data_IF_815680549142
#
_entry.id   IF_815680549142
#
_cell.length_a   1.000
_cell.length_b   1.000
_cell.length_c   1.000
_cell.angle_alpha   90.00
_cell.angle_beta   90.00
_cell.angle_gamma   90.00
#
_symmetry.space_group_name_H-M   'P 1'
#
loop_
_entity.id
_entity.type
_entity.pdbx_description
1 polymer ?
#
# COMPACT_ATOMS: atom_id res chain seq x y z
N UNK A 1 6.28 -14.25 30.01
CA UNK A 1 5.28 -15.09 29.14
C UNK A 1 4.44 -14.70 28.46
N UNK A 2 4.53 -13.94 26.92
CA UNK A 2 2.97 -13.40 26.70
C UNK A 2 2.35 -14.46 26.68
N UNK A 3 1.21 -14.06 27.14
CA UNK A 3 -0.10 -15.00 27.22
C UNK A 3 -0.68 -15.35 25.87
N UNK A 4 -1.23 -16.31 25.37
CA UNK A 4 -1.77 -16.50 24.09
C UNK A 4 -2.59 -15.73 23.68
N UNK A 5 -2.53 -14.79 22.87
CA UNK A 5 -3.30 -14.15 22.16
C UNK A 5 -4.40 -14.45 21.21
N UNK A 6 -5.30 -14.81 21.65
CA UNK A 6 -6.33 -15.41 20.35
C UNK A 6 -6.36 -14.15 19.77
N UNK A 7 -6.92 -14.99 17.85
CA UNK A 7 -7.27 -13.92 17.41
C UNK A 7 -8.78 -13.31 17.47
N UNK A 8 -10.01 -13.91 18.23
CA UNK A 8 -10.99 -13.20 18.76
C UNK A 8 -10.47 -12.21 19.63
N UNK A 9 -9.64 -11.91 20.58
CA UNK A 9 -9.25 -10.79 21.33
C UNK A 9 -8.60 -9.70 20.78
N UNK A 10 -7.74 -9.63 19.13
CA UNK A 10 -7.47 -8.81 18.54
C UNK A 10 -9.16 -8.43 18.09
N UNK A 11 -10.28 -8.83 17.93
CA UNK A 11 -10.92 -8.15 17.40
C UNK A 11 -12.23 -7.48 18.55
N UNK A 12 -11.40 -7.97 19.61
CA UNK A 12 -12.25 -7.03 20.93
C UNK A 12 -11.32 -5.78 21.31
N UNK A 13 -9.84 -5.49 20.95
CA UNK A 13 -8.93 -4.57 20.84
C UNK A 13 -8.45 -5.08 22.00
N UNK A 14 -7.71 -6.16 22.38
CA UNK A 14 -7.09 -6.50 23.39
C UNK A 14 -5.36 -7.35 22.51
N UNK A 15 -4.53 -6.23 23.34
CA UNK A 15 -3.04 -6.83 22.24
C UNK A 15 -2.57 -6.21 20.73
N UNK A 16 -3.34 -5.75 20.04
CA UNK A 16 -3.63 -4.99 19.01
C UNK A 16 -4.91 -4.46 18.67
N UNK A 17 -5.12 -4.51 16.78
CA UNK A 17 -6.08 -4.25 16.32
C UNK A 17 -6.26 -4.87 15.09
N UNK A 18 -7.51 -4.71 14.37
CA UNK A 18 -7.90 -5.59 12.92
C UNK A 18 -7.93 -4.26 12.25
N UNK A 19 -7.20 -4.81 10.79
CA UNK A 19 -7.69 -3.88 9.61
C UNK A 19 -8.32 -4.12 8.82
N UNK A 20 -10.23 -3.57 8.90
CA UNK A 20 -10.89 -4.08 7.97
C UNK A 20 -10.66 -3.83 6.30
N UNK A 21 -10.90 -4.71 5.35
CA UNK A 21 -11.42 -3.80 4.10
C UNK A 21 -11.88 -3.32 3.75
N UNK A 22 -11.35 -2.43 2.77
CA UNK A 22 -12.92 -1.23 2.32
C UNK A 22 -13.98 -2.12 1.35
N UNK A 23 -13.05 -2.90 0.64
CA UNK A 23 -14.90 -3.71 -0.32
C UNK A 23 -14.28 -5.40 -0.77
N UNK A 24 -15.88 -5.92 -0.58
CA UNK A 24 -15.83 -7.45 -1.00
C UNK A 24 -15.18 -7.64 -2.18
N UNK A 25 -14.09 -8.63 -1.84
CA UNK A 25 -13.13 -9.25 -2.82
C UNK A 25 -11.91 -8.58 -3.29
N UNK A 26 -11.62 -7.12 -2.81
CA UNK A 26 -10.86 -6.22 -2.85
C UNK A 26 -9.54 -7.49 -2.90
N UNK A 27 -9.28 -8.06 -1.91
CA UNK A 27 -8.08 -9.23 -1.57
C UNK A 27 -6.74 -8.11 -0.73
N UNK A 28 -7.55 -7.38 0.39
CA UNK A 28 -6.58 -6.50 1.20
C UNK A 28 -6.11 -7.67 1.84
N UNK A 29 -4.69 -7.29 2.70
CA UNK A 29 -3.85 -8.01 2.72
C UNK A 29 -3.59 -9.16 2.49
N UNK A 30 -3.09 -9.41 1.04
CA UNK A 30 -2.71 -10.11 0.13
C UNK A 30 -1.31 -10.38 0.67
N UNK A 31 -0.70 -9.04 0.34
CA UNK A 31 0.85 -8.26 0.82
C UNK A 31 0.76 -7.57 1.66
N UNK A 32 1.81 -7.53 2.98
CA UNK A 32 1.83 -6.69 3.68
C UNK A 32 3.39 -6.29 4.61
N UNK A 33 3.72 -5.36 4.44
CA UNK A 33 4.78 -5.46 5.28
C UNK A 33 5.35 -3.51 6.08
N UNK A 34 6.20 -3.27 6.66
CA UNK A 34 6.16 -2.28 7.21
C UNK A 34 6.77 -1.14 6.20
N UNK A 35 6.25 0.26 6.63
CA UNK A 35 6.73 1.56 5.24
C UNK A 35 7.85 2.34 6.26
N UNK A 36 7.73 2.25 7.34
CA UNK A 36 9.09 2.97 7.95
C UNK A 36 7.97 4.14 8.64
N UNK A 37 8.40 4.84 9.57
CA UNK A 37 7.81 6.65 10.15
C UNK A 37 7.21 7.20 8.73
N UNK A 38 6.56 7.18 8.00
CA UNK A 38 6.13 8.16 6.82
C UNK A 38 5.44 9.27 7.22
N UNK A 39 4.66 9.41 8.17
CA UNK A 39 3.81 10.47 9.04
C UNK A 39 4.91 11.34 9.91
N UNK A 40 6.16 11.02 10.14
CA UNK A 40 7.04 11.46 11.25
C UNK A 40 6.47 11.59 12.73
N UNK A 41 5.59 11.07 12.87
CA UNK A 41 5.29 10.46 14.00
C UNK A 41 5.90 10.22 15.65
N UNK A 42 6.73 9.31 14.89
CA UNK A 42 7.71 8.26 15.69
C UNK A 42 7.09 6.86 16.36
N UNK A 43 6.06 6.45 14.98
CA UNK A 43 5.64 5.30 15.15
C UNK A 43 6.15 4.93 13.43
N UNK A 44 5.79 3.34 13.82
CA UNK A 44 6.04 2.95 12.40
C UNK A 44 4.54 2.36 11.73
N UNK A 45 4.61 2.85 10.65
CA UNK A 45 3.57 2.76 9.83
C UNK A 45 3.55 1.29 9.04
N UNK A 46 2.29 0.52 8.13
CA UNK A 46 2.10 -0.37 7.78
C UNK A 46 1.85 -0.17 6.30
N UNK A 47 2.69 -1.21 5.49
CA UNK A 47 1.86 -1.39 4.27
C UNK A 47 0.75 -2.40 4.15
N UNK A 48 -0.23 -2.17 3.16
CA UNK A 48 -1.22 -3.31 3.15
C UNK A 48 -1.82 -3.36 1.44
N UNK A 49 -1.46 -4.04 0.94
CA UNK A 49 -2.00 -4.54 -0.89
C UNK A 49 -2.88 -5.13 -1.01
N UNK A 50 -3.81 -4.84 -1.49
CA UNK A 50 -4.88 -5.06 -2.28
C UNK A 50 -5.53 -4.96 -3.72
N UNK A 51 -4.84 -6.26 -4.19
CA UNK A 51 -4.30 -6.49 -5.52
C UNK A 51 -5.32 -6.55 -6.32
N UNK A 52 -6.34 -6.52 -5.87
CA UNK A 52 -8.08 -7.04 -6.61
C UNK A 52 -8.90 -5.61 -6.21
N UNK A 53 -8.46 -4.60 -5.81
CA UNK A 53 -9.23 -3.63 -5.59
C UNK A 53 -9.13 -2.94 -6.82
N UNK A 54 -10.64 -2.66 -7.08
CA UNK A 54 -11.43 -1.56 -8.54
C UNK A 54 -10.89 -0.01 -8.06
N UNK A 55 -9.81 0.46 -7.74
CA UNK A 55 -10.05 2.15 -7.55
C UNK A 55 -10.36 2.86 -8.60
N UNK A 56 -11.24 4.17 -8.13
CA UNK A 56 -11.82 4.69 -9.69
C UNK A 56 -12.49 4.16 -10.72
N UNK A 57 -12.55 2.97 -10.38
CA UNK A 57 -13.57 2.26 -11.24
C UNK A 57 -12.86 1.61 -12.66
N UNK A 58 -10.94 1.41 -11.90
CA UNK A 58 -10.33 0.74 -12.85
C UNK A 58 -10.25 -0.43 -12.75
N UNK A 59 -10.89 -1.38 -13.04
CA UNK A 59 -11.08 -3.07 -13.03
C UNK A 59 -9.82 -3.39 -12.58
N UNK A 60 -9.87 -4.04 -11.40
CA UNK A 60 -8.81 -4.74 -10.95
C UNK A 60 -7.18 -4.43 -10.81
N UNK A 61 -7.42 -2.89 -10.86
CA UNK A 61 -5.78 -2.10 -11.17
C UNK A 61 -5.41 -2.48 -9.90
N UNK A 62 -6.00 -2.86 -8.38
CA UNK A 62 -5.05 -2.91 -7.59
C UNK A 62 -5.15 -1.79 -6.94
N UNK A 63 -5.08 -1.57 -5.39
CA UNK A 63 -4.67 -0.35 -4.75
C UNK A 63 -3.87 -1.10 -3.20
N UNK A 64 -2.63 -0.28 -3.07
CA UNK A 64 -2.22 0.02 -1.35
C UNK A 64 -2.53 0.76 -0.63
N UNK A 65 -2.32 0.51 0.36
CA UNK A 65 -3.15 1.02 1.92
C UNK A 65 -1.38 1.59 2.39
N UNK A 66 -1.61 3.01 3.09
CA UNK A 66 -0.35 3.00 3.93
C UNK A 66 -1.14 3.43 5.24
N UNK A 67 -0.96 2.51 6.57
CA UNK A 67 -1.61 2.58 7.36
C UNK A 67 -1.00 3.41 8.17
N UNK A 68 -1.32 4.75 9.01
CA UNK A 68 -0.46 5.00 10.40
C UNK A 68 -0.35 4.29 11.47
N UNK A 69 0.66 4.18 11.92
CA UNK A 69 1.05 3.40 13.29
C UNK A 69 0.30 3.93 14.13
N UNK A 70 -0.41 3.58 15.28
CA UNK A 70 -0.85 3.90 16.64
C UNK A 70 -0.87 3.58 17.74
N UNK A 71 -0.77 4.20 19.07
CA UNK A 71 -0.90 3.46 19.91
C UNK A 71 -2.25 2.97 20.91
N UNK A 72 -3.26 2.84 20.31
CA UNK A 72 -5.00 2.26 20.73
C UNK A 72 -5.31 1.63 20.16
N UNK A 73 -5.93 0.49 20.68
CA UNK A 73 -6.33 -0.81 20.14
C UNK A 73 -7.33 -0.89 18.93
N UNK A 74 -8.13 0.80 18.61
CA UNK A 74 -9.09 0.29 17.50
C UNK A 74 -8.89 0.00 17.09
N UNK A 75 -9.99 -0.75 16.01
CA UNK A 75 -9.82 -0.80 14.67
C UNK A 75 -9.71 -0.23 13.46
N UNK A 76 -8.90 -0.38 12.23
CA UNK A 76 -8.72 0.43 11.51
C UNK A 76 -9.60 0.25 10.00
N UNK A 77 -10.05 0.88 9.25
CA UNK A 77 -10.82 0.53 8.13
C UNK A 77 -10.04 1.12 7.24
N UNK A 78 -9.82 0.40 6.25
CA UNK A 78 -9.40 1.21 4.94
C UNK A 78 -10.18 1.81 3.82
N UNK A 79 -11.06 1.74 4.16
CA UNK A 79 -11.95 2.77 3.68
C UNK A 79 -11.90 4.52 4.56
N UNK A 80 -11.30 4.53 5.65
CA UNK A 80 -10.86 5.64 6.19
C UNK A 80 -9.97 5.69 5.72
N UNK A 81 -8.71 5.03 5.70
CA UNK A 81 -7.12 5.12 5.16
C UNK A 81 -7.25 5.69 3.44
N UNK A 82 -8.34 5.39 2.84
CA UNK A 82 -8.48 6.17 1.64
C UNK A 82 -9.20 7.34 1.30
N UNK A 83 -9.96 7.53 2.73
CA UNK A 83 -10.08 8.90 2.72
C UNK A 83 -9.07 10.19 3.31
N UNK A 84 -8.07 9.52 3.60
CA UNK A 84 -6.95 10.05 4.49
C UNK A 84 -6.95 10.38 5.89
N UNK A 85 -8.15 9.43 6.79
CA UNK A 85 -7.86 9.38 7.99
C UNK A 85 -6.74 8.30 8.41
N UNK A 86 -6.29 8.71 8.74
CA UNK A 86 -4.77 7.20 9.31
C UNK A 86 -4.00 6.70 8.68
N UNK A 87 -3.43 7.47 7.54
CA UNK A 87 -3.05 6.87 6.42
C UNK A 87 -3.44 7.33 4.96
N UNK A 88 -3.35 7.08 3.77
CA UNK A 88 -3.57 6.94 2.56
C UNK A 88 -3.29 6.23 1.62
N UNK A 89 -4.37 5.85 0.51
CA UNK A 89 -4.18 4.89 -0.34
C UNK A 89 -3.43 5.53 -1.46
N UNK A 90 -2.96 4.38 -2.31
CA UNK A 90 -1.91 4.68 -3.73
C UNK A 90 -2.39 3.90 -4.51
N UNK A 91 -3.33 3.98 -5.76
CA UNK A 91 -3.93 3.30 -6.79
C UNK A 91 -3.33 3.03 -7.73
N UNK A 92 -3.74 1.91 -8.07
CA UNK A 92 -2.99 0.95 -9.50
C UNK A 92 -3.37 2.20 -10.76
N UNK A 93 -2.50 1.66 -11.96
CA UNK A 93 -2.52 2.47 -12.75
C UNK A 93 -3.19 2.11 -13.55
N UNK A 94 -3.22 0.85 -14.25
CA UNK A 94 -4.55 0.50 -15.43
C UNK A 94 -4.90 -0.44 -14.73
N UNK A 95 -5.97 -1.00 -15.72
CA UNK A 95 -6.84 -1.86 -15.20
C UNK A 95 -6.00 -3.54 -15.55
N UNK A 96 -6.28 -4.79 -14.62
CA UNK A 96 -5.67 -6.05 -14.50
C UNK A 96 -4.25 -5.76 -14.38
N UNK A 97 -3.23 -4.68 -13.95
CA UNK A 97 -1.95 -4.64 -13.40
C UNK A 97 -1.75 -5.23 -11.98
N UNK A 98 -2.66 -5.33 -11.53
CA UNK A 98 -3.15 -6.04 -9.76
C UNK A 98 -1.65 -5.72 -8.95
N UNK A 99 -1.63 -4.06 -9.06
CA UNK A 99 -0.61 -3.19 -7.95
C UNK A 99 -1.41 -3.34 -6.57
N UNK A 100 -0.01 -4.22 -5.77
CA UNK A 100 0.29 -4.80 -4.52
C UNK A 100 -0.19 -6.23 -4.18
N UNK A 101 0.08 -6.53 -5.59
CA UNK A 101 0.77 -8.19 -5.48
C UNK A 101 2.12 -8.40 -4.66
N UNK A 102 2.69 -7.44 -4.46
CA UNK A 102 4.39 -7.42 -3.70
C UNK A 102 4.23 -5.80 -2.96
N UNK A 103 4.34 -5.64 -2.09
CA UNK A 103 4.81 -4.72 -1.37
C UNK A 103 6.23 -4.56 -0.49
N UNK A 104 6.53 -3.40 -0.09
CA UNK A 104 7.45 -3.08 0.91
C UNK A 104 8.39 -1.79 1.05
N UNK A 105 9.36 -1.75 1.78
CA UNK A 105 9.49 -0.73 2.36
C UNK A 105 10.91 -0.38 0.96
N UNK A 106 11.57 0.88 0.90
CA UNK A 106 12.32 1.04 -0.43
C UNK A 106 13.54 1.75 0.38
N UNK A 107 13.22 2.07 1.60
CA UNK A 107 14.43 3.29 2.64
C UNK A 107 13.98 4.78 2.04
N UNK A 108 14.76 5.83 2.50
CA UNK A 108 15.12 7.23 1.67
C UNK A 108 15.68 6.90 0.60
N UNK A 109 15.15 6.97 -0.46
CA UNK A 109 15.96 6.97 -1.61
C UNK A 109 15.83 8.60 -2.48
N UNK A 110 15.24 9.09 -2.06
CA UNK A 110 15.29 10.43 -2.79
C UNK A 110 16.42 11.18 -2.09
N UNK A 111 16.51 11.24 -0.78
CA UNK A 111 17.03 11.15 0.39
C UNK A 111 16.65 13.04 1.15
N UNK A 112 15.08 12.69 1.04
CA UNK A 112 14.30 14.26 1.35
C UNK A 112 13.92 13.49 3.43
N UNK A 113 14.67 12.22 3.64
CA UNK A 113 14.09 12.04 5.20
C UNK A 113 13.18 11.26 5.53
N UNK A 114 12.27 11.10 4.27
CA UNK A 114 10.93 10.43 4.37
C UNK A 114 10.96 9.23 4.14
N UNK A 115 10.63 7.97 4.49
CA UNK A 115 10.62 6.46 3.90
C UNK A 115 9.79 6.58 3.03
N UNK A 116 10.54 5.88 1.77
CA UNK A 116 9.49 5.62 0.38
C UNK A 116 9.95 4.25 0.15
N UNK A 117 8.48 3.77 -0.78
CA UNK A 117 8.19 2.24 -0.62
C UNK A 117 8.06 2.24 -2.21
N UNK A 118 8.66 0.75 -2.09
CA UNK A 118 8.61 -0.16 -3.58
C UNK A 118 6.82 -1.07 -3.78
N UNK A 119 6.33 -0.98 -4.79
CA UNK A 119 5.04 -1.66 -5.06
C UNK A 119 5.43 -2.65 -6.39
N UNK A 120 4.66 -3.89 -6.33
CA UNK A 120 4.98 -4.67 -7.59
C UNK A 120 3.19 -5.05 -8.03
N UNK A 121 3.27 -4.64 -9.46
CA UNK A 121 2.10 -4.58 -10.19
C UNK A 121 2.07 -5.90 -11.14
N UNK A 122 2.24 -7.44 -10.99
CA UNK A 122 2.32 -8.02 -11.45
C UNK A 122 2.56 -8.37 -13.21
N UNK A 123 1.21 -7.87 -13.49
CA UNK A 123 0.82 -8.26 -14.71
C UNK A 123 0.51 -6.73 -15.90
N UNK A 124 1.36 -5.91 -15.70
CA UNK A 124 1.35 -4.89 -15.83
C UNK A 124 1.73 -4.62 -17.44
N UNK A 125 2.08 -4.09 -18.36
CA UNK A 125 2.21 -4.44 -20.01
C UNK A 125 2.87 -3.64 -20.31
N UNK A 126 3.67 -3.10 -19.40
CA UNK A 126 4.81 -1.87 -20.38
C UNK A 126 5.81 -2.39 -20.80
N UNK A 127 6.60 -3.28 -20.59
CA UNK A 127 7.36 -4.13 -21.81
C UNK A 127 7.30 -5.24 -22.30
N UNK A 128 5.61 -5.72 -22.67
CA UNK A 128 4.75 -6.28 -23.63
C UNK A 128 4.24 -7.22 -22.00
N UNK A 129 3.33 -8.21 -23.11
CA UNK A 129 2.07 -8.88 -22.43
C UNK A 129 2.79 -9.57 -21.08
N UNK A 130 2.13 -9.24 -19.99
CA UNK A 130 2.96 -9.63 -18.12
C UNK A 130 4.06 -9.45 -18.27
N UNK A 131 4.53 -8.34 -18.55
CA UNK A 131 6.09 -8.13 -17.90
C UNK A 131 6.43 -8.02 -16.99
N UNK A 132 4.76 -7.26 -15.97
CA UNK A 132 5.03 -6.66 -15.08
C UNK A 132 5.70 -5.51 -14.85
N UNK A 133 5.68 -4.79 -13.59
CA UNK A 133 5.95 -2.88 -13.59
C UNK A 133 6.37 -3.38 -11.69
N UNK A 134 7.11 -2.46 -11.55
CA UNK A 134 7.66 -1.91 -10.15
C UNK A 134 7.16 -0.64 -9.68
N UNK A 135 7.18 0.20 -8.90
CA UNK A 135 7.25 1.40 -8.68
C UNK A 135 7.91 2.06 -7.29
N UNK A 136 8.00 2.76 -7.23
CA UNK A 136 9.34 3.16 -6.06
C UNK A 136 8.28 4.90 -6.01
N UNK A 137 7.23 4.79 -4.58
CA UNK A 137 6.53 6.12 -4.41
C UNK A 137 7.39 6.28 -3.30
N UNK A 138 7.58 8.00 -3.51
CA UNK A 138 8.58 8.34 -2.42
C UNK A 138 7.28 8.69 -1.63
N UNK A 139 8.13 8.91 0.13
CA UNK A 139 6.99 9.44 1.21
C UNK A 139 6.95 10.61 1.38
N UNK A 140 5.79 11.29 1.71
CA UNK A 140 4.88 12.65 1.87
C UNK A 140 4.34 12.90 3.97
N UNK A 141 5.16 13.90 4.42
CA UNK A 141 5.00 13.87 5.50
C UNK A 141 3.70 15.00 5.48
N UNK A 142 2.67 14.58 6.16
CA UNK A 142 1.40 15.80 6.62
C UNK A 142 0.04 15.70 5.79
N UNK A 143 0.85 15.30 4.13
CA UNK A 143 -0.57 15.09 3.27
C UNK A 143 -0.66 13.87 3.12
N UNK A 144 -2.37 13.58 3.14
CA UNK A 144 -2.87 12.20 2.87
C UNK A 144 -3.66 12.15 1.93
N UNK A 145 -3.64 12.86 0.79
CA UNK A 145 -3.99 12.44 -0.25
C UNK A 145 -3.92 11.38 -1.07
N UNK A 146 -4.52 10.63 -1.55
CA UNK A 146 -4.56 9.35 -2.50
C UNK A 146 -3.63 9.91 -3.65
N UNK A 147 -2.38 8.91 -3.63
CA UNK A 147 -1.33 8.60 -4.77
C UNK A 147 -1.78 8.09 -5.90
N UNK A 148 -1.67 8.03 -7.38
CA UNK A 148 -1.37 7.82 -8.14
C UNK A 148 -0.37 6.79 -8.89
N UNK A 149 -0.92 5.75 -9.05
CA UNK A 149 0.78 5.40 -9.68
C UNK A 149 0.77 5.52 -11.17
N UNK A 150 0.22 5.72 -12.21
CA UNK A 150 0.00 6.69 -13.19
C UNK A 150 0.99 8.12 -13.35
N UNK A 151 0.88 8.69 -12.03
CA UNK A 151 1.40 10.26 -11.83
C UNK A 151 2.77 9.20 -11.12
N UNK A 152 3.10 8.60 -10.35
CA UNK A 152 4.33 8.11 -10.19
C UNK A 152 5.34 7.62 -11.58
N UNK A 153 4.44 7.27 -12.36
CA UNK A 153 5.13 6.76 -13.83
C UNK A 153 5.41 7.80 -14.15
N UNK A 154 5.01 9.33 -14.23
CA UNK A 154 5.39 9.97 -15.10
C UNK A 154 6.28 11.31 -14.45
N UNK A 155 6.69 10.64 -13.15
CA UNK A 155 7.47 11.48 -12.11
C UNK A 155 7.26 11.78 -11.02
N UNK A 156 5.62 12.08 -11.45
CA UNK A 156 5.39 12.83 -9.77
C UNK A 156 5.45 11.78 -8.74
N UNK A 157 5.93 12.07 -7.85
CA UNK A 157 6.40 11.36 -6.32
C UNK A 157 6.87 10.41 -6.41
N UNK A 158 7.33 9.97 -7.11
CA UNK A 158 8.32 8.62 -7.58
C UNK A 158 8.82 8.35 -8.70
N UNK A 159 9.05 6.80 -9.59
CA UNK A 159 9.53 6.66 -10.58
C UNK A 159 8.85 4.70 -11.16
N UNK A 160 8.67 4.55 -11.88
CA UNK A 160 8.62 3.01 -12.45
C UNK A 160 10.34 2.43 -13.01
N UNK A 161 9.56 0.87 -12.33
CA UNK A 161 10.49 0.18 -12.81
C UNK A 161 10.05 -1.15 -13.72
N UNK A 162 10.46 -0.62 -14.87
CA UNK A 162 9.42 -1.38 -15.94
C UNK A 162 10.07 -3.25 -16.30
N UNK A 163 9.56 -3.87 -16.42
CA UNK A 163 9.89 -4.98 -16.65
C UNK A 163 10.42 -5.22 -17.91
N UNK A 164 11.30 -5.73 -18.26
CA UNK A 164 12.14 -6.32 -19.52
C UNK A 164 11.50 -6.54 -21.08
N UNK A 165 10.79 -8.08 -20.14
CA UNK A 165 10.00 -8.89 -21.50
C UNK A 165 8.49 -8.96 -21.41
N UNK A 166 8.04 -9.58 -22.32
CA UNK A 166 6.78 -10.33 -21.95
C UNK A 166 6.75 -11.65 -20.83
N UNK A 167 6.02 -11.83 -20.34
CA UNK A 167 5.66 -13.08 -19.38
C UNK A 167 7.20 -13.23 -17.88
N UNK A 168 7.59 -12.15 -17.64
CA UNK A 168 8.58 -11.87 -16.50
C UNK A 168 7.87 -12.43 -15.21
#
# INVERSE_FOLDING_TARGET
PVGELALSDLALGTGGFVIDGEGVNHGSGFSVSGAGDMNGDGLRDLLVGARWATPELVSYAGRVYVVFGKQDDKPVALADVAAGDGGFAIDGEAPYDYAGFAVGPAGDVNGDGVPDVIIGALTADFGGPSSGRSYVVFGKQGDTAPVSLADVAAGDGGFAIDGEAPYD
#
